data_IF_806167016638
#
_entry.id   IF_806167016638
#
_cell.length_a   1.000
_cell.length_b   1.000
_cell.length_c   1.000
_cell.angle_alpha   90.00
_cell.angle_beta   90.00
_cell.angle_gamma   90.00
#
_symmetry.space_group_name_H-M   'P 1'
#
loop_
_entity.id
_entity.type
_entity.pdbx_description
1 polymer ?
#
# COMPACT_ATOMS: atom_id res chain seq x y z
N UNK A 1 10.31 -20.15 10.10
CA UNK A 1 9.04 -20.25 9.52
C UNK A 1 8.25 -18.58 9.97
N UNK A 2 8.91 -17.99 10.45
CA UNK A 2 8.89 -16.26 10.43
C UNK A 2 8.95 -15.45 9.24
N UNK A 3 10.50 -15.75 8.79
CA UNK A 3 10.40 -15.47 7.56
C UNK A 3 9.99 -15.36 6.19
N UNK A 4 8.98 -16.31 6.24
CA UNK A 4 8.28 -16.57 5.35
C UNK A 4 7.06 -15.89 5.45
N UNK A 5 6.71 -15.58 6.71
CA UNK A 5 5.01 -15.09 6.66
C UNK A 5 5.39 -13.51 6.36
N UNK A 6 7.09 -12.78 6.35
CA UNK A 6 7.22 -11.79 6.51
C UNK A 6 7.26 -11.45 5.18
N UNK A 7 7.89 -12.49 4.15
CA UNK A 7 7.87 -12.08 2.60
C UNK A 7 6.64 -12.21 2.26
N UNK A 8 5.78 -13.37 2.30
CA UNK A 8 4.44 -13.09 2.53
C UNK A 8 3.34 -11.83 2.24
N UNK A 9 3.99 -11.57 3.27
CA UNK A 9 2.93 -10.33 3.55
C UNK A 9 3.36 -9.21 3.00
N UNK A 10 4.26 -9.15 2.25
CA UNK A 10 5.27 -7.79 2.39
C UNK A 10 5.12 -8.00 0.14
N UNK A 11 4.83 -9.43 -0.09
CA UNK A 11 4.74 -9.37 -1.80
C UNK A 11 3.00 -8.88 -1.55
N UNK A 12 2.63 -9.78 -0.40
CA UNK A 12 0.57 -9.24 -0.84
C UNK A 12 0.33 -8.01 -0.71
N UNK A 13 1.38 -6.93 0.31
CA UNK A 13 1.46 -5.57 0.39
C UNK A 13 1.68 -4.72 -1.34
N UNK A 14 2.95 -5.75 -1.80
CA UNK A 14 3.28 -5.03 -3.28
C UNK A 14 2.40 -5.48 -4.14
N UNK A 15 1.12 -6.95 -4.31
CA UNK A 15 0.44 -6.73 -5.29
C UNK A 15 -0.79 -6.06 -5.01
N UNK A 16 -1.06 -5.35 -3.90
CA UNK A 16 -2.29 -4.51 -3.11
C UNK A 16 -2.10 -3.24 -4.00
N UNK A 17 -0.70 -2.81 -3.75
CA UNK A 17 -0.38 -1.57 -4.43
C UNK A 17 -0.10 -1.72 -5.86
N UNK A 18 0.18 -3.02 -5.97
CA UNK A 18 0.48 -2.94 -7.79
C UNK A 18 -0.79 -2.68 -9.02
N UNK A 19 -1.81 -3.24 -8.20
CA UNK A 19 -3.34 -3.60 -8.52
C UNK A 19 -3.83 -1.57 -8.87
N UNK A 20 -3.16 -1.01 -8.15
CA UNK A 20 -3.35 0.52 -8.46
C UNK A 20 -2.52 1.61 -8.88
N UNK A 21 -1.16 1.21 -8.86
CA UNK A 21 -0.25 1.46 -9.69
C UNK A 21 -0.73 2.30 -11.12
N UNK A 22 -1.49 1.72 -11.94
CA UNK A 22 -2.13 1.88 -12.78
C UNK A 22 -3.14 3.12 -12.95
N UNK A 23 -3.58 3.77 -12.04
CA UNK A 23 -4.52 5.05 -11.44
C UNK A 23 -3.82 6.28 -11.13
N UNK A 24 -2.37 5.96 -10.51
CA UNK A 24 -1.87 6.85 -9.71
C UNK A 24 -0.40 7.07 -10.56
N UNK A 25 -0.20 9.12 -10.45
CA UNK A 25 1.12 9.26 -10.99
C UNK A 25 2.57 9.54 -10.10
N UNK A 26 1.82 8.97 -8.69
CA UNK A 26 2.54 8.55 -7.62
C UNK A 26 2.51 6.79 -7.02
N UNK A 27 4.12 6.52 -7.35
CA UNK A 27 4.30 4.72 -7.45
C UNK A 27 5.25 4.77 -5.95
N UNK A 28 5.52 5.83 -5.40
CA UNK A 28 6.84 5.80 -4.43
C UNK A 28 6.70 4.59 -3.44
N UNK A 29 5.67 4.72 -3.14
CA UNK A 29 5.20 3.51 -2.11
C UNK A 29 5.59 2.21 -2.43
N UNK A 30 4.91 1.78 -3.65
CA UNK A 30 4.96 0.58 -4.72
C UNK A 30 6.09 0.08 -4.87
N UNK A 31 7.35 1.18 -5.19
CA UNK A 31 8.93 1.07 -5.61
C UNK A 31 9.49 0.67 -4.34
N UNK A 32 8.93 1.40 -2.75
CA UNK A 32 9.65 1.03 -1.77
C UNK A 32 9.09 -0.62 -1.48
N UNK A 33 8.20 -1.03 -1.54
CA UNK A 33 7.87 -2.28 -0.89
C UNK A 33 8.28 -3.51 -2.04
N UNK A 34 8.61 -3.04 -3.16
CA UNK A 34 8.99 -4.08 -4.35
C UNK A 34 10.85 -3.92 -3.52
N UNK A 35 11.15 -3.09 -3.43
CA UNK A 35 13.00 -2.83 -2.94
C UNK A 35 12.93 -3.90 -1.51
N UNK A 36 11.94 -3.66 -0.53
CA UNK A 36 11.94 -4.18 0.63
C UNK A 36 11.19 -5.29 0.67
N UNK A 37 10.66 -6.12 -0.58
CA UNK A 37 9.90 -7.38 -0.65
C UNK A 37 11.28 -8.16 -1.46
N UNK A 38 12.47 -7.38 -2.02
CA UNK A 38 13.40 -8.21 -3.13
C UNK A 38 14.62 -8.61 -1.54
N UNK A 39 14.76 -7.32 -0.90
CA UNK A 39 15.38 -7.65 0.12
C UNK A 39 14.76 -8.43 1.51
N UNK A 40 13.65 -8.92 1.56
CA UNK A 40 13.65 -9.75 2.66
C UNK A 40 13.58 -11.06 1.66
N UNK A 41 13.60 -11.36 0.53
CA UNK A 41 13.12 -12.64 -0.42
C UNK A 41 14.27 -13.04 -0.42
N UNK A 42 15.06 -12.54 -0.14
CA UNK A 42 16.88 -12.80 -0.58
C UNK A 42 17.25 -13.30 0.93
N UNK A 43 16.52 -13.02 2.16
CA UNK A 43 16.68 -13.28 3.06
C UNK A 43 16.07 -15.04 3.83
N UNK A 44 15.80 -15.96 2.55
CA UNK A 44 14.84 -17.11 2.59
C UNK A 44 16.60 -18.24 2.36
N UNK A 45 16.62 -18.89 3.02
CA UNK A 45 17.71 -19.84 2.75
C UNK A 45 17.96 -20.52 1.72
N UNK A 46 17.22 -21.05 1.15
CA UNK A 46 17.12 -22.12 0.07
C UNK A 46 16.98 -20.70 -1.13
N UNK A 47 17.05 -19.98 -1.00
CA UNK A 47 17.40 -18.44 -2.39
C UNK A 47 19.05 -18.25 -1.95
N UNK A 48 19.49 -17.95 -0.60
CA UNK A 48 20.54 -17.67 -0.15
C UNK A 48 21.65 -18.49 -1.13
N UNK A 49 21.43 -19.55 -0.61
CA UNK A 49 22.33 -20.66 -0.88
C UNK A 49 22.79 -20.67 -2.57
N UNK A 50 21.30 -20.65 -3.31
CA UNK A 50 21.66 -21.10 -4.95
C UNK A 50 22.30 -19.81 -5.19
N UNK A 51 21.77 -18.52 -4.62
CA UNK A 51 22.77 -17.56 -5.52
C UNK A 51 24.51 -17.02 -4.32
N UNK A 52 24.65 -17.58 -3.18
CA UNK A 52 25.85 -17.65 -2.72
C UNK A 52 26.84 -18.66 -3.54
N UNK A 53 26.44 -19.91 -3.87
CA UNK A 53 27.24 -20.60 -4.73
C UNK A 53 27.45 -20.27 -5.92
N UNK A 54 27.08 -19.45 -6.50
CA UNK A 54 27.40 -18.68 -8.31
C UNK A 54 27.83 -16.98 -8.14
N UNK A 55 28.19 -17.08 -6.54
CA UNK A 55 29.01 -15.40 -6.65
C UNK A 55 30.53 -15.65 -5.86
N UNK A 56 31.08 -14.32 -6.24
CA UNK A 56 32.68 -14.59 -6.00
C UNK A 56 33.13 -14.30 -4.43
N UNK A 57 31.69 -13.61 -3.93
CA UNK A 57 32.36 -13.07 -2.38
C UNK A 57 31.03 -14.08 -1.48
N UNK A 58 31.39 -14.34 -0.91
CA UNK A 58 30.25 -15.66 0.47
C UNK A 58 28.89 -14.82 1.08
N UNK A 59 29.13 -13.27 1.47
CA UNK A 59 28.47 -12.94 2.16
C UNK A 59 27.82 -11.98 0.88
N UNK A 60 28.47 -11.26 0.31
CA UNK A 60 28.13 -10.15 -0.69
C UNK A 60 26.14 -10.08 -0.70
N UNK A 61 25.89 -11.58 -1.06
CA UNK A 61 24.10 -11.23 -1.23
C UNK A 61 23.83 -10.23 -0.15
N UNK A 62 24.41 -11.06 1.11
CA UNK A 62 23.71 -10.51 2.54
C UNK A 62 23.97 -8.58 2.38
N UNK A 63 25.09 -8.72 1.78
CA UNK A 63 25.37 -6.96 1.92
C UNK A 63 24.14 -6.67 0.90
N UNK A 64 24.29 -6.65 -0.21
CA UNK A 64 23.61 -6.06 -1.09
C UNK A 64 21.61 -5.86 -0.89
N UNK A 65 21.13 -7.42 -0.08
CA UNK A 65 19.88 -7.02 0.36
C UNK A 65 19.72 -5.85 1.42
N UNK A 66 20.38 -6.00 2.39
CA UNK A 66 20.15 -5.01 3.25
C UNK A 66 20.82 -3.62 3.01
N UNK A 67 21.73 -3.47 2.23
CA UNK A 67 21.86 -1.90 1.29
C UNK A 67 20.28 -1.77 0.61
N UNK A 68 19.52 -2.72 -0.16
CA UNK A 68 17.93 -2.66 -0.69
C UNK A 68 17.50 -2.47 0.94
N UNK A 69 17.33 -2.68 1.64
CA UNK A 69 16.84 -2.49 2.70
C UNK A 69 16.70 -1.05 2.77
N UNK A 70 17.84 -0.75 3.04
CA UNK A 70 18.19 0.41 3.23
C UNK A 70 17.17 1.88 2.48
N UNK A 71 17.27 1.70 1.44
CA UNK A 71 17.06 2.39 -0.06
C UNK A 71 15.34 1.81 0.83
N UNK A 72 15.33 0.90 0.37
CA UNK A 72 13.09 0.34 0.97
C UNK A 72 13.17 1.28 1.88
N UNK A 73 13.22 1.55 2.80
CA UNK A 73 12.96 2.35 4.43
C UNK A 73 13.41 3.78 3.78
N UNK A 74 14.43 3.91 3.01
CA UNK A 74 14.40 5.61 2.53
C UNK A 74 12.94 6.30 1.90
N UNK A 75 12.74 5.25 0.59
CA UNK A 75 11.74 5.46 0.25
C UNK A 75 10.31 5.31 0.74
N UNK A 76 9.76 4.31 1.62
CA UNK A 76 8.76 4.21 2.27
C UNK A 76 8.73 5.34 3.50
N UNK A 77 9.53 5.70 4.16
CA UNK A 77 9.49 6.57 5.12
C UNK A 77 9.12 8.01 4.37
N UNK A 78 9.45 8.47 3.25
CA UNK A 78 9.19 9.75 2.83
C UNK A 78 7.58 9.23 2.21
N UNK A 79 7.21 8.50 1.70
CA UNK A 79 5.84 7.81 1.04
C UNK A 79 4.98 8.16 2.25
N UNK A 80 5.27 7.66 3.25
CA UNK A 80 4.51 8.26 4.74
C UNK A 80 4.81 9.79 4.67
N UNK A 81 5.57 10.34 5.13
CA UNK A 81 5.73 11.61 5.19
C UNK A 81 4.77 12.41 4.16
N UNK A 82 4.58 12.41 3.14
CA UNK A 82 4.00 12.91 2.02
C UNK A 82 2.62 12.56 1.90
N UNK A 83 2.67 11.23 2.75
CA UNK A 83 0.71 10.82 2.51
C UNK A 83 0.33 11.43 3.98
N UNK A 84 1.02 11.85 5.06
CA UNK A 84 0.53 12.49 6.25
C UNK A 84 0.50 13.67 6.30
N UNK A 85 1.18 14.44 5.68
CA UNK A 85 1.06 15.82 5.51
C UNK A 85 0.21 16.60 4.57
N UNK A 86 -0.86 15.99 4.38
CA UNK A 86 -1.38 16.83 3.19
C UNK A 86 -1.88 17.89 3.36
N UNK A 87 -1.06 19.29 2.58
CA UNK A 87 -0.84 20.55 2.50
C UNK A 87 0.64 20.99 3.14
N UNK A 88 1.53 20.43 3.37
CA UNK A 88 2.37 21.08 3.81
C UNK A 88 4.13 20.56 2.52
N UNK A 89 4.53 21.21 2.09
CA UNK A 89 5.87 20.83 1.34
C UNK A 89 7.25 20.02 2.48
N UNK A 90 7.12 19.34 2.37
CA UNK A 90 8.42 18.35 3.13
C UNK A 90 9.53 19.49 2.94
N UNK A 91 10.08 20.00 4.51
CA UNK A 91 10.94 21.05 3.72
C UNK A 91 12.47 20.13 3.41
N UNK A 92 12.59 20.53 2.15
CA UNK A 92 14.02 19.95 1.06
C UNK A 92 14.77 19.88 2.03
N UNK A 93 14.98 20.10 3.61
CA UNK A 93 16.12 19.93 4.41
C UNK A 93 15.78 18.73 4.83
N UNK A 94 15.11 18.34 5.58
CA UNK A 94 14.14 16.87 6.07
C UNK A 94 14.56 16.16 5.06
N UNK A 95 14.20 16.08 3.87
CA UNK A 95 14.85 14.79 2.79
C UNK A 95 15.91 14.60 2.43
N UNK A 96 16.72 16.36 2.34
CA UNK A 96 18.06 15.75 2.27
C UNK A 96 18.97 15.24 3.15
N UNK A 97 18.49 15.84 4.59
CA UNK A 97 19.62 14.92 5.70
C UNK A 97 18.91 13.54 5.93
N UNK A 98 17.62 13.11 5.52
CA UNK A 98 17.09 11.63 5.25
C UNK A 98 17.87 10.64 4.26
N UNK A 99 18.60 11.24 2.88
CA UNK A 99 19.04 11.03 2.18
C UNK A 99 20.65 10.66 2.31
N UNK A 100 20.91 11.69 2.96
CA UNK A 100 22.87 11.83 3.48
C UNK A 100 22.86 10.50 4.14
N UNK A 101 21.76 10.79 5.69
CA UNK A 101 21.94 9.95 6.84
C UNK A 101 21.71 8.10 6.04
N UNK A 102 21.05 8.37 4.78
CA UNK A 102 21.22 6.86 4.04
C UNK A 102 22.48 6.28 3.35
N UNK A 103 23.30 7.42 2.44
CA UNK A 103 24.40 7.07 1.97
C UNK A 103 25.55 7.00 3.08
N UNK A 104 25.54 7.46 4.11
CA UNK A 104 26.48 7.77 4.89
C UNK A 104 26.56 6.17 5.83
N UNK A 105 25.09 5.49 6.00
CA UNK A 105 24.82 4.68 6.38
C UNK A 105 25.56 3.10 5.73
N UNK A 106 25.58 2.85 4.53
CA UNK A 106 25.46 2.40 3.13
C UNK A 106 27.05 2.31 3.03
N UNK A 107 27.84 3.30 3.37
CA UNK A 107 29.00 3.72 3.20
C UNK A 107 30.04 2.92 4.70
N UNK A 108 29.55 2.98 5.44
CA UNK A 108 30.02 2.72 7.05
C UNK A 108 29.72 1.11 6.65
N UNK A 109 28.24 0.52 6.86
CA UNK A 109 28.01 -0.83 6.03
C UNK A 109 29.28 -1.45 5.10
N UNK A 110 29.25 -0.87 3.96
CA UNK A 110 30.20 -1.59 3.45
C UNK A 110 31.80 -1.17 3.79
N UNK A 111 32.42 -0.57 4.37
CA UNK A 111 33.24 -0.34 5.09
C UNK A 111 33.26 -1.45 6.42
N UNK A 112 32.76 -1.41 6.66
CA UNK A 112 32.58 -2.49 8.07
C UNK A 112 32.53 -3.87 7.84
N UNK A 113 31.65 -3.95 6.67
CA UNK A 113 31.39 -5.38 5.82
C UNK A 113 32.92 -6.06 5.69
N UNK A 114 33.70 -5.48 4.58
CA UNK A 114 34.81 -5.71 4.12
C UNK A 114 35.91 -5.32 5.16
N UNK A 115 35.82 -5.55 6.88
CA UNK A 115 36.76 -5.76 7.86
C UNK A 115 36.47 -6.91 8.43
N UNK A 116 35.13 -7.90 8.07
CA UNK A 116 34.76 -8.81 8.43
C UNK A 116 35.60 -9.78 7.91
N UNK A 117 35.94 -11.40 9.10
CA UNK A 117 36.28 -12.21 8.30
C UNK A 117 35.53 -12.73 7.90
N UNK A 118 34.61 -13.28 7.11
CA UNK A 118 33.88 -14.09 6.78
C UNK A 118 34.03 -15.57 5.52
N UNK A 119 35.04 -16.14 5.90
CA UNK A 119 35.75 -17.18 5.05
C UNK A 119 34.61 -18.08 4.22
N UNK A 120 33.57 -17.73 5.15
CA UNK A 120 32.43 -19.28 4.69
C UNK A 120 31.07 -18.73 4.45
N UNK A 121 29.99 -18.94 3.83
CA UNK A 121 28.92 -18.21 3.28
C UNK A 121 27.66 -18.80 4.57
N UNK A 122 27.26 -17.74 5.74
CA UNK A 122 26.44 -18.59 6.68
C UNK A 122 24.98 -18.55 6.09
N UNK A 123 23.50 -19.03 7.19
CA UNK A 123 22.81 -18.59 6.69
C UNK A 123 22.46 -17.59 7.85
N UNK A 124 23.60 -17.36 8.84
CA UNK A 124 22.77 -16.80 10.11
C UNK A 124 24.08 -15.80 10.51
N UNK A 125 24.67 -15.04 9.25
CA UNK A 125 25.87 -14.49 9.36
C UNK A 125 25.76 -13.35 10.70
N UNK A 126 25.16 -12.67 11.00
CA UNK A 126 25.16 -12.49 12.44
C UNK A 126 25.37 -12.95 13.67
N UNK A 127 24.81 -14.17 13.66
CA UNK A 127 24.92 -15.56 14.71
C UNK A 127 26.32 -16.16 14.57
N UNK A 128 27.00 -16.02 13.45
CA UNK A 128 28.14 -16.86 12.80
C UNK A 128 29.50 -15.57 12.91
N UNK A 129 29.15 -15.11 12.85
CA UNK A 129 30.15 -13.35 12.66
C UNK A 129 30.25 -12.64 13.96
N UNK A 130 28.69 -12.69 14.38
CA UNK A 130 28.46 -11.19 15.34
C UNK A 130 29.67 -10.92 16.42
N UNK A 131 30.31 -11.61 16.66
CA UNK A 131 31.65 -11.64 17.50
C UNK A 131 32.37 -10.47 17.86
N UNK A 132 32.49 -10.37 15.55
CA UNK A 132 33.07 -9.40 15.32
C UNK A 132 32.81 -7.93 15.82
N UNK A 133 33.65 -7.03 16.36
CA UNK A 133 33.23 -5.62 16.33
C UNK A 133 33.17 -5.15 14.99
N UNK A 134 33.65 -5.44 14.01
CA UNK A 134 33.10 -5.10 12.56
C UNK A 134 31.47 -5.58 12.05
N UNK A 135 31.55 -6.88 12.70
CA UNK A 135 30.09 -7.18 12.25
C UNK A 135 29.10 -6.29 12.88
N UNK A 136 29.05 -6.48 14.39
CA UNK A 136 27.81 -5.59 15.37
C UNK A 136 27.87 -4.05 14.63
N UNK A 137 29.03 -3.31 14.24
CA UNK A 137 29.72 -2.09 13.89
C UNK A 137 28.23 -1.89 12.21
N UNK A 138 28.39 -2.99 11.78
CA UNK A 138 27.78 -3.59 10.17
C UNK A 138 26.41 -3.48 10.58
N UNK A 139 25.85 -4.46 11.38
CA UNK A 139 24.35 -4.19 12.02
C UNK A 139 23.96 -2.74 12.87
N UNK A 140 24.79 -2.79 13.62
CA UNK A 140 24.17 -1.74 14.67
C UNK A 140 24.37 0.02 14.00
N UNK A 141 25.17 0.27 12.67
CA UNK A 141 24.88 1.18 11.99
C UNK A 141 23.30 1.12 11.21
N UNK A 142 23.27 0.01 10.34
CA UNK A 142 22.25 -0.04 9.79
C UNK A 142 20.55 -0.33 10.88
N UNK A 143 20.82 -0.48 12.08
CA UNK A 143 19.64 -0.69 12.70
C UNK A 143 19.08 0.34 13.34
N UNK A 144 20.49 1.50 13.54
CA UNK A 144 20.07 2.83 14.04
C UNK A 144 19.75 3.41 13.63
N UNK A 145 20.01 3.89 11.57
CA UNK A 145 19.37 4.38 10.38
C UNK A 145 17.84 4.18 10.86
N UNK A 146 17.50 2.81 10.61
CA UNK A 146 16.08 2.40 10.36
C UNK A 146 15.53 2.78 11.73
N UNK A 147 16.18 2.77 13.29
CA UNK A 147 15.20 2.90 14.61
C UNK A 147 15.02 4.82 14.09
N UNK A 148 15.87 5.86 14.26
CA UNK A 148 15.59 6.71 13.50
C UNK A 148 14.70 7.00 12.79
N UNK A 149 14.31 6.83 11.13
CA UNK A 149 13.37 6.59 10.56
C UNK A 149 12.31 6.13 11.11
N UNK A 150 12.21 5.20 11.97
CA UNK A 150 10.52 4.44 12.90
C UNK A 150 10.52 5.70 13.40
N UNK A 151 11.55 6.37 14.55
CA UNK A 151 11.08 7.52 15.35
C UNK A 151 10.62 8.20 14.71
N UNK A 152 11.04 8.76 13.25
CA UNK A 152 10.34 10.13 12.57
C UNK A 152 9.01 9.97 11.97
N UNK A 153 9.04 8.32 11.70
CA UNK A 153 7.89 7.80 11.07
C UNK A 153 6.67 7.98 11.90
N UNK A 154 6.95 7.60 13.46
CA UNK A 154 5.97 7.40 14.36
C UNK A 154 5.48 9.15 14.82
N UNK A 155 6.54 9.98 14.97
CA UNK A 155 6.05 11.51 15.15
C UNK A 155 5.59 11.50 14.26
N UNK A 156 5.61 12.07 13.58
CA UNK A 156 4.87 11.91 12.21
C UNK A 156 3.20 11.55 12.37
N UNK A 157 3.26 10.24 12.89
CA UNK A 157 2.16 9.52 12.66
C UNK A 157 1.27 10.47 13.94
N UNK A 158 2.01 9.84 15.22
CA UNK A 158 0.98 10.88 16.00
C UNK A 158 0.47 12.20 16.21
N UNK A 159 1.38 13.52 15.19
CA UNK A 159 1.22 14.73 14.84
C UNK A 159 -0.06 14.90 14.12
N UNK A 160 -0.09 13.90 13.09
CA UNK A 160 -0.89 14.15 11.69
C UNK A 160 -2.36 13.16 11.95
N UNK A 161 -2.63 12.25 13.04
CA UNK A 161 -3.27 10.96 12.92
C UNK A 161 -4.67 11.82 13.47
N UNK A 162 -4.61 12.70 14.60
CA UNK A 162 -6.02 13.45 14.78
C UNK A 162 -6.56 14.52 13.87
N UNK A 163 -5.75 15.17 12.65
CA UNK A 163 -6.03 15.75 11.85
C UNK A 163 -6.74 15.09 10.60
N UNK A 164 -6.39 14.07 10.92
CA UNK A 164 -7.20 13.30 9.56
C UNK A 164 -8.28 13.30 9.21
N UNK A 165 -9.11 13.97 8.46
CA UNK A 165 -11.08 13.62 8.51
C UNK A 165 -11.62 12.49 8.19
N UNK A 166 -10.76 11.54 7.46
CA UNK A 166 -11.25 10.20 6.37
C UNK A 166 -10.65 9.31 7.59
N UNK A 167 -11.62 8.17 8.36
CA UNK A 167 -11.94 7.62 9.11
C UNK A 167 -10.68 6.48 8.99
N UNK A 168 -10.52 5.87 7.61
CA UNK A 168 -9.98 5.20 6.35
C UNK A 168 -8.48 5.37 7.01
N UNK A 169 -8.28 6.36 6.64
CA UNK A 169 -6.67 6.66 7.08
C UNK A 169 -6.30 7.06 8.20
N UNK A 170 -7.12 7.14 9.13
CA UNK A 170 -6.70 7.49 10.63
C UNK A 170 -6.24 6.07 10.98
N UNK A 171 -7.31 4.98 10.75
CA UNK A 171 -6.91 3.53 11.42
C UNK A 171 -5.93 3.41 10.40
N UNK A 172 -5.65 3.42 9.47
CA UNK A 172 -4.33 2.77 8.53
C UNK A 172 -3.18 3.53 9.09
N UNK A 173 -3.09 5.15 9.35
CA UNK A 173 -1.60 5.68 10.14
C UNK A 173 -1.53 4.83 11.78
N UNK A 174 -2.97 4.78 12.36
CA UNK A 174 -2.97 4.27 13.50
C UNK A 174 -1.72 2.66 13.52
N UNK A 175 -2.58 1.88 12.69
CA UNK A 175 -1.80 0.79 12.39
C UNK A 175 -0.14 0.76 11.94
N UNK A 176 0.14 1.84 11.30
CA UNK A 176 1.50 2.14 10.93
C UNK A 176 1.98 2.82 12.54
N UNK A 177 1.67 3.36 12.79
CA UNK A 177 2.55 3.81 14.61
C UNK A 177 2.67 2.82 15.30
N UNK A 178 1.63 1.74 15.21
CA UNK A 178 1.91 0.59 16.38
C UNK A 178 2.91 -0.20 15.60
N UNK A 179 2.82 -0.34 14.50
CA UNK A 179 3.94 -1.08 13.68
C UNK A 179 5.29 -0.06 13.58
N UNK A 180 5.35 1.00 14.01
CA UNK A 180 6.79 2.11 14.28
C UNK A 180 6.76 1.71 15.46
N UNK A 181 6.02 1.14 16.78
CA UNK A 181 6.65 1.27 18.05
C UNK A 181 6.65 -0.55 18.03
N UNK A 182 6.55 -1.02 17.31
CA UNK A 182 6.68 -3.03 17.71
C UNK A 182 9.11 -2.86 16.86
N UNK A 183 8.63 -1.83 15.57
CA UNK A 183 9.99 -1.37 14.85
C UNK A 183 11.01 -1.07 16.09
N UNK A 184 10.53 0.14 16.60
CA UNK A 184 11.50 0.48 17.48
C UNK A 184 12.43 -0.42 18.75
N UNK A 185 11.26 -1.08 18.93
CA UNK A 185 11.48 -2.57 20.16
C UNK A 185 12.28 -3.17 19.54
N UNK A 186 12.06 -3.86 17.95
CA UNK A 186 12.81 -4.58 17.31
C UNK A 186 14.56 -3.99 16.45
N UNK A 187 14.68 -2.87 16.68
CA UNK A 187 16.40 -2.36 16.10
C UNK A 187 16.85 -2.37 17.39
N UNK A 188 15.78 -1.87 18.77
CA UNK A 188 16.72 -1.85 20.06
C UNK A 188 17.31 -3.20 20.66
N UNK A 189 16.71 -4.18 20.45
CA UNK A 189 16.56 -5.59 21.11
C UNK A 189 17.89 -5.78 19.67
N UNK A 190 18.42 -5.73 18.82
CA UNK A 190 19.46 -6.11 17.74
C UNK A 190 20.26 -5.53 18.14
N UNK A 191 20.42 -4.03 18.26
CA UNK A 191 21.79 -3.05 19.25
C UNK A 191 21.91 -3.60 20.35
N UNK A 192 21.22 -4.53 21.43
CA UNK A 192 21.18 -5.17 22.80
C UNK A 192 22.16 -6.34 21.52
N UNK A 193 21.61 -7.05 21.05
CA UNK A 193 22.14 -8.49 20.54
C UNK A 193 23.97 -8.08 19.89
N UNK A 194 23.97 -7.04 19.46
CA UNK A 194 25.15 -6.90 18.77
C UNK A 194 26.29 -6.74 20.13
N UNK A 195 25.55 -5.67 20.70
CA UNK A 195 26.54 -5.61 21.80
C UNK A 195 26.71 -6.79 22.91
N UNK A 196 25.64 -7.58 23.11
CA UNK A 196 25.93 -9.01 23.72
C UNK A 196 26.59 -9.99 22.67
N UNK A 197 26.84 -10.01 21.83
CA UNK A 197 27.73 -11.06 21.48
C UNK A 197 28.68 -10.63 21.04
N UNK A 198 29.17 -9.01 20.93
CA UNK A 198 30.84 -8.41 21.41
C UNK A 198 31.03 -8.61 22.92
N UNK A 199 30.07 -8.83 23.81
CA UNK A 199 30.50 -8.51 25.03
C UNK A 199 30.74 -10.17 25.74
N UNK A 200 29.99 -11.31 24.97
CA UNK A 200 30.05 -12.59 24.96
C UNK A 200 28.65 -13.20 26.30
N UNK A 201 28.03 -12.42 26.06
CA UNK A 201 27.00 -12.45 27.15
C UNK A 201 25.54 -13.16 26.58
N UNK A 202 25.72 -14.61 26.84
CA UNK A 202 24.95 -15.74 26.21
C UNK A 202 23.27 -15.51 26.79
N UNK A 203 22.93 -15.10 28.20
CA UNK A 203 21.80 -14.71 28.25
C UNK A 203 20.90 -13.79 27.87
N UNK A 204 21.81 -12.48 27.65
CA UNK A 204 21.51 -11.09 27.26
C UNK A 204 20.90 -11.09 26.22
N UNK A 205 21.57 -11.23 25.15
CA UNK A 205 21.86 -12.42 23.65
C UNK A 205 20.46 -13.08 23.58
N UNK A 206 20.07 -14.35 24.51
CA UNK A 206 18.99 -15.04 24.23
C UNK A 206 17.14 -14.54 24.54
N UNK A 207 17.68 -13.48 25.41
CA UNK A 207 16.80 -12.67 26.15
C UNK A 207 16.46 -12.05 25.26
N UNK A 208 17.15 -10.77 24.31
CA UNK A 208 17.02 -10.27 23.17
C UNK A 208 16.61 -10.86 21.92
N UNK A 209 17.21 -11.72 21.54
CA UNK A 209 16.75 -12.77 20.20
C UNK A 209 15.35 -13.00 20.69
N UNK A 210 14.44 -13.62 21.69
CA UNK A 210 13.21 -13.93 22.05
C UNK A 210 11.97 -12.66 21.72
N UNK A 211 12.58 -11.63 21.79
CA UNK A 211 11.99 -10.22 21.64
C UNK A 211 12.18 -9.66 20.29
N UNK A 212 13.17 -10.03 19.41
CA UNK A 212 13.32 -10.03 18.05
C UNK A 212 12.55 -10.82 17.62
N UNK A 213 12.47 -12.43 17.64
CA UNK A 213 11.46 -13.65 16.96
C UNK A 213 10.01 -12.53 16.64
N UNK A 214 9.82 -12.38 17.78
CA UNK A 214 7.93 -11.56 17.75
C UNK A 214 7.84 -10.36 17.46
N UNK A 215 9.02 -9.55 17.39
CA UNK A 215 8.78 -7.99 17.61
C UNK A 215 9.00 -7.93 15.90
N UNK A 216 10.10 -8.87 15.19
CA UNK A 216 10.26 -8.64 13.46
C UNK A 216 9.25 -9.10 12.71
N UNK A 217 7.94 -10.29 13.15
CA UNK A 217 7.02 -10.69 12.27
C UNK A 217 5.84 -9.12 12.33
N UNK A 218 5.59 -9.40 13.58
CA UNK A 218 4.77 -8.03 13.76
C UNK A 218 5.32 -6.46 13.44
N UNK A 219 6.24 -6.22 13.30
CA UNK A 219 6.46 -4.93 12.80
C UNK A 219 6.25 -5.24 11.43
N UNK A 220 6.57 -6.08 10.61
CA UNK A 220 6.53 -5.99 9.09
C UNK A 220 5.10 -6.01 8.67
N UNK A 221 3.78 -7.05 9.28
CA UNK A 221 2.47 -7.26 9.20
C UNK A 221 1.93 -5.64 9.69
N UNK A 222 2.36 -5.10 10.97
CA UNK A 222 1.71 -4.16 11.03
C UNK A 222 2.09 -3.13 10.21
N UNK A 223 2.95 -2.79 9.60
CA UNK A 223 3.09 -1.75 8.55
C UNK A 223 3.10 -1.72 7.48
N UNK A 224 2.71 -3.23 6.96
CA UNK A 224 2.06 -3.92 5.57
C UNK A 224 0.91 -3.42 5.39
N UNK A 225 0.33 -3.46 6.93
CA UNK A 225 -1.11 -3.79 6.67
C UNK A 225 -1.97 -2.00 6.94
N UNK A 226 -0.97 -1.37 7.58
CA UNK A 226 -1.33 -0.17 7.85
C UNK A 226 -1.48 0.72 6.60
N UNK A 227 -0.22 0.55 5.71
CA UNK A 227 0.05 0.43 4.25
C UNK A 227 -1.28 0.00 3.49
N UNK A 228 -1.81 -1.30 3.61
CA UNK A 228 -2.54 -1.20 2.69
C UNK A 228 -4.47 -0.66 2.91
N UNK A 229 -4.17 -0.45 3.99
CA UNK A 229 -5.71 -0.01 4.56
C UNK A 229 -6.26 1.08 3.21
N UNK A 230 -5.86 2.16 3.25
CA UNK A 230 -5.73 3.19 2.07
C UNK A 230 -5.86 2.59 0.83
N UNK A 231 -5.14 1.54 0.29
CA UNK A 231 -5.88 1.01 -1.32
C UNK A 231 -6.96 0.03 -0.74
N UNK A 232 -6.80 -0.55 -0.10
CA UNK A 232 -8.51 -1.89 -0.14
C UNK A 232 -9.21 -1.12 -0.13
N UNK A 233 -9.01 -0.47 1.37
CA UNK A 233 -10.56 0.65 1.44
C UNK A 233 -11.02 1.28 0.19
N UNK A 234 -10.62 1.80 -0.64
CA UNK A 234 -10.85 1.81 -2.04
C UNK A 234 -11.21 1.14 -3.21
N UNK A 235 -10.04 0.10 -3.58
CA UNK A 235 -10.32 -1.27 -4.30
C UNK A 235 -12.13 -1.68 -3.98
N UNK A 236 -12.54 -2.26 -2.62
CA UNK A 236 -13.61 -2.30 -1.71
C UNK A 236 -14.69 -1.53 -2.52
N UNK A 237 -14.75 0.05 -2.31
CA UNK A 237 -15.54 0.62 -2.55
C UNK A 237 -15.89 0.49 -4.25
N UNK A 238 -14.47 0.86 -4.95
CA UNK A 238 -15.18 0.56 -6.34
C UNK A 238 -15.36 -0.68 -6.72
N UNK A 239 -15.80 -1.68 -6.14
CA UNK A 239 -15.91 -2.65 -6.49
C UNK A 239 -17.17 -3.12 -6.23
N UNK A 240 -17.86 -2.22 -4.52
CA UNK A 240 -19.00 -2.68 -4.31
C UNK A 240 -19.76 -1.46 -5.47
N UNK A 241 -19.30 -0.32 -5.80
CA UNK A 241 -19.79 0.71 -7.02
C UNK A 241 -20.38 -0.13 -8.34
N UNK A 242 -19.30 -0.72 -8.22
CA UNK A 242 -19.36 -1.55 -10.27
C UNK A 242 -20.44 -2.50 -9.72
N UNK A 243 -20.55 -2.96 -8.69
CA UNK A 243 -21.66 -4.35 -8.39
C UNK A 243 -23.11 -3.48 -8.60
N UNK A 244 -22.85 -2.78 -7.45
CA UNK A 244 -24.15 -1.84 -7.74
C UNK A 244 -24.82 -1.67 -8.83
N UNK A 245 -23.90 -0.42 -9.66
CA UNK A 245 -24.04 -0.57 -11.05
C UNK A 245 -24.59 -1.81 -12.08
N UNK A 246 -23.76 -2.86 -11.93
CA UNK A 246 -24.25 -4.06 -12.74
C UNK A 246 -25.92 -4.29 -12.27
N UNK A 247 -25.97 -4.68 -10.82
CA UNK A 247 -27.57 -5.03 -10.62
C UNK A 247 -28.97 -4.29 -10.85
N UNK A 248 -28.26 -2.64 -11.24
CA UNK A 248 -29.06 -1.51 -11.58
C UNK A 248 -29.53 -1.08 -12.93
N UNK A 249 -28.12 -1.28 -13.90
CA UNK A 249 -28.27 -0.79 -14.94
C UNK A 249 -29.44 -2.08 -15.79
N UNK A 250 -29.71 -2.89 -15.39
CA UNK A 250 -30.71 -3.50 -16.09
C UNK A 250 -32.19 -3.37 -15.67
N UNK A 251 -32.13 -2.96 -14.90
CA UNK A 251 -33.55 -2.69 -14.17
C UNK A 251 -33.64 -1.17 -14.65
N UNK A 252 -32.84 -0.06 -14.53
CA UNK A 252 -33.03 1.05 -15.00
C UNK A 252 -33.20 0.93 -16.76
N UNK A 253 -32.67 -0.22 -17.27
CA UNK A 253 -32.86 -0.31 -18.73
C UNK A 253 -34.68 -0.79 -19.02
N UNK A 254 -35.28 -1.78 -18.55
CA UNK A 254 -36.55 -1.58 -18.36
C UNK A 254 -37.62 -0.44 -18.33
N UNK A 255 -36.91 0.28 -17.04
CA UNK A 255 -37.99 1.35 -17.01
C UNK A 255 -37.52 2.49 -18.32
N UNK A 256 -36.71 2.44 -18.86
CA UNK A 256 -36.03 3.19 -20.06
C UNK A 256 -37.09 2.69 -21.31
N UNK A 257 -36.93 1.39 -21.42
CA UNK A 257 -37.95 0.53 -22.41
C UNK A 257 -39.49 0.46 -22.54
N UNK A 258 -39.96 0.53 -20.67
CA UNK A 258 -41.29 0.84 -20.87
C UNK A 258 -41.95 2.23 -20.56
N UNK A 259 -40.88 2.93 -20.46
CA UNK A 259 -41.16 4.48 -20.99
C UNK A 259 -40.97 5.57 -21.47
N UNK A 260 -39.42 6.01 -21.88
CA UNK A 260 -38.57 6.91 -22.44
C UNK A 260 -39.11 6.41 -23.95
N UNK A 261 -38.48 4.76 -24.51
CA UNK A 261 -39.17 4.50 -25.49
C UNK A 261 -39.56 4.14 -26.26
N UNK A 262 -40.91 4.31 -25.87
CA UNK A 262 -42.42 4.54 -26.32
C UNK A 262 -42.29 5.75 -26.17
N UNK A 263 -41.80 6.79 -26.10
CA UNK A 263 -42.26 8.42 -26.29
C UNK A 263 -41.39 9.04 -27.30
N UNK A 264 -41.84 9.08 -28.83
CA UNK A 264 -40.53 9.77 -29.33
C UNK A 264 -39.90 10.89 -29.40
N UNK A 265 -41.01 11.63 -28.91
CA UNK A 265 -40.52 13.22 -28.53
C UNK A 265 -39.71 13.07 -27.60
N UNK A 266 -39.61 12.60 -26.73
CA UNK A 266 -38.49 13.17 -25.63
C UNK A 266 -37.05 11.99 -25.72
N UNK A 267 -36.79 11.71 -26.87
CA UNK A 267 -34.91 10.68 -27.26
C UNK A 267 -34.57 11.57 -27.97
N UNK A 268 -33.48 12.25 -27.22
CA UNK A 268 -32.81 13.89 -27.47
C UNK A 268 -32.05 13.25 -28.90
N UNK A 269 -32.00 11.73 -29.62
CA UNK A 269 -31.14 11.36 -30.58
C UNK A 269 -32.68 10.88 -30.98
N UNK A 270 -32.81 10.47 -32.40
CA UNK A 270 -33.56 9.28 -32.91
C UNK A 270 -32.52 7.92 -32.86
N UNK A 271 -32.81 7.67 -31.61
CA UNK A 271 -32.28 6.31 -31.16
C UNK A 271 -32.68 5.04 -31.21
N UNK A 272 -33.54 4.62 -32.08
CA UNK A 272 -34.40 3.21 -32.41
C UNK A 272 -33.83 2.27 -31.54
N UNK A 273 -33.91 1.40 -30.75
CA UNK A 273 -33.06 0.32 -30.11
C UNK A 273 -31.99 -0.17 -30.65
N UNK A 274 -32.00 -0.50 -31.69
CA UNK A 274 -30.82 -0.42 -32.88
C UNK A 274 -29.52 0.45 -32.40
N UNK A 275 -29.50 1.47 -31.88
CA UNK A 275 -28.35 2.28 -32.03
C UNK A 275 -27.83 2.12 -30.54
N UNK A 276 -28.58 2.06 -29.65
CA UNK A 276 -27.75 1.14 -28.14
C UNK A 276 -27.37 0.18 -28.56
N UNK A 277 -27.63 -0.77 -29.83
CA UNK A 277 -26.64 -2.27 -29.67
C UNK A 277 -25.50 -2.02 -30.70
N UNK A 278 -25.42 -0.89 -31.26
CA UNK A 278 -24.10 -1.13 -32.24
C UNK A 278 -22.83 0.24 -31.44
N UNK A 279 -22.84 1.29 -30.51
CA UNK A 279 -22.86 2.40 -29.93
C UNK A 279 -22.25 2.01 -28.43
N UNK A 280 -22.67 0.71 -28.30
CA UNK A 280 -22.09 -0.29 -26.79
C UNK A 280 -20.74 -0.88 -27.35
N UNK A 281 -20.65 -1.64 -28.67
CA UNK A 281 -19.38 -2.07 -28.67
C UNK A 281 -18.31 -1.21 -28.57
N UNK A 282 -17.91 0.06 -28.70
CA UNK A 282 -17.05 1.03 -28.58
C UNK A 282 -16.89 1.33 -26.99
N UNK A 283 -18.42 1.66 -26.74
CA UNK A 283 -18.10 2.25 -24.94
C UNK A 283 -18.67 1.59 -23.84
N UNK A 284 -18.60 -0.06 -23.83
CA UNK A 284 -18.35 -0.70 -23.26
C UNK A 284 -17.52 -0.45 -21.84
N UNK A 285 -16.95 0.74 -21.73
CA UNK A 285 -15.85 1.27 -21.11
C UNK A 285 -16.25 1.82 -19.73
N UNK A 286 -17.59 3.03 -20.01
CA UNK A 286 -17.85 3.40 -18.78
C UNK A 286 -19.27 3.66 -18.45
N UNK A 287 -19.80 2.15 -17.58
CA UNK A 287 -21.01 2.13 -17.52
C UNK A 287 -21.85 3.08 -16.33
N UNK A 288 -21.19 3.90 -15.92
CA UNK A 288 -21.71 4.86 -15.00
C UNK A 288 -22.08 6.05 -15.85
N UNK A 289 -21.63 6.41 -16.76
CA UNK A 289 -22.04 7.48 -18.13
C UNK A 289 -23.63 6.88 -18.70
N UNK A 290 -23.53 5.35 -18.58
CA UNK A 290 -24.76 4.45 -19.29
C UNK A 290 -26.04 4.95 -18.55
N UNK A 291 -25.50 4.78 -17.12
CA UNK A 291 -26.53 5.09 -15.51
C UNK A 291 -27.18 6.43 -15.97
N UNK A 292 -26.21 7.62 -15.80
CA UNK A 292 -25.90 8.77 -15.37
C UNK A 292 -27.04 9.18 -16.85
N UNK A 293 -26.88 9.00 -18.02
CA UNK A 293 -27.55 9.04 -19.09
C UNK A 293 -28.67 8.66 -19.37
N UNK A 294 -29.43 7.43 -18.32
CA UNK A 294 -30.11 6.73 -18.67
C UNK A 294 -30.83 7.43 -17.12
N UNK A 295 -30.54 8.26 -16.71
CA UNK A 295 -31.63 8.80 -15.58
C UNK A 295 -32.09 10.13 -16.01
N UNK A 296 -30.96 10.45 -16.98
CA UNK A 296 -31.58 12.10 -17.36
C UNK A 296 -32.40 12.01 -18.26
N UNK A 297 -32.64 10.65 -19.00
CA UNK A 297 -33.62 10.68 -20.40
C UNK A 297 -34.92 10.19 -19.55
N UNK A 298 -35.22 9.15 -18.79
CA UNK A 298 -36.29 9.25 -17.45
C UNK A 298 -36.46 10.26 -17.59
N UNK A 299 -36.28 11.31 -16.45
CA UNK A 299 -36.22 12.69 -15.92
C UNK A 299 -37.36 13.22 -16.82
N UNK A 300 -36.39 13.48 -18.04
CA UNK A 300 -36.97 14.13 -19.10
C UNK A 300 -38.49 13.86 -19.21
N UNK A 301 -38.63 12.48 -19.84
CA UNK A 301 -39.63 11.78 -19.73
C UNK A 301 -40.47 12.49 -18.22
N UNK A 302 -40.54 12.14 -17.29
CA UNK A 302 -41.55 12.58 -16.26
C UNK A 302 -41.69 13.76 -16.29
N UNK A 303 -41.16 15.33 -16.17
CA UNK A 303 -41.12 15.65 -16.32
C UNK A 303 -42.48 16.22 -17.73
N UNK A 304 -42.35 15.41 -18.65
CA UNK A 304 -43.28 15.48 -19.99
C UNK A 304 -44.43 14.79 -19.72
N UNK A 305 -44.28 14.07 -18.95
CA UNK A 305 -45.43 12.88 -18.63
C UNK A 305 -46.41 13.61 -17.77
N UNK A 306 -45.91 13.85 -16.50
CA UNK A 306 -47.00 14.47 -15.50
C UNK A 306 -47.38 15.85 -16.42
N UNK A 307 -46.99 16.55 -17.10
CA UNK A 307 -47.94 17.34 -18.12
C UNK A 307 -48.85 17.03 -18.85
N UNK A 308 -48.80 15.48 -18.76
CA UNK A 308 -49.58 14.47 -19.85
C UNK A 308 -50.86 13.53 -18.64
N UNK A 309 -51.03 13.44 -17.39
CA UNK A 309 -51.21 13.19 -16.70
C UNK A 309 -50.96 11.71 -16.33
N UNK A 310 -49.88 10.90 -17.16
CA UNK A 310 -49.37 9.91 -16.93
C UNK A 310 -48.19 9.31 -15.86
N UNK A 311 -48.46 8.43 -14.74
CA UNK A 311 -47.76 8.32 -13.74
C UNK A 311 -47.30 7.32 -13.73
N UNK A 312 -45.71 7.42 -13.36
CA UNK A 312 -44.39 5.97 -13.23
C UNK A 312 -45.26 5.25 -11.93
N UNK A 313 -44.84 3.76 -12.39
CA UNK A 313 -45.26 2.81 -10.94
C UNK A 313 -43.97 3.40 -9.88
N UNK A 314 -45.09 3.09 -8.60
CA UNK A 314 -44.31 3.19 -7.18
C UNK A 314 -42.80 2.36 -7.62
N UNK A 315 -42.91 1.24 -8.35
CA UNK A 315 -41.76 0.36 -8.35
C UNK A 315 -40.51 0.76 -8.94
N UNK A 316 -40.79 1.06 -10.54
CA UNK A 316 -39.77 2.12 -11.30
C UNK A 316 -39.52 3.23 -10.60
N UNK A 317 -40.16 4.13 -9.80
CA UNK A 317 -39.84 5.37 -9.28
C UNK A 317 -38.76 4.84 -7.97
N UNK A 318 -38.81 3.73 -7.32
CA UNK A 318 -37.96 3.24 -6.34
C UNK A 318 -36.60 3.28 -7.05
N UNK A 319 -36.49 2.21 -8.40
CA UNK A 319 -35.29 1.96 -9.15
C UNK A 319 -34.53 3.31 -9.59
N UNK A 320 -35.49 4.11 -10.12
CA UNK A 320 -34.51 5.82 -10.45
C UNK A 320 -34.03 6.40 -9.36
N UNK A 321 -34.67 6.20 -8.22
CA UNK A 321 -34.35 7.13 -7.14
C UNK A 321 -32.46 6.60 -6.35
N UNK A 322 -33.05 5.22 -6.49
CA UNK A 322 -31.30 4.47 -6.33
C UNK A 322 -30.27 4.86 -7.14
N UNK A 323 -30.74 4.94 -8.28
CA UNK A 323 -29.48 5.00 -9.80
C UNK A 323 -29.54 6.81 -9.48
N UNK A 324 -30.13 7.54 -9.41
CA UNK A 324 -29.70 9.19 -9.16
C UNK A 324 -29.28 9.26 -7.48
N UNK A 325 -29.35 8.36 -6.70
CA UNK A 325 -28.67 8.15 -5.58
C UNK A 325 -26.69 7.79 -5.76
N UNK A 326 -26.77 7.11 -6.51
CA UNK A 326 -25.99 6.46 -7.10
C UNK A 326 -24.68 7.28 -8.00
N UNK A 327 -25.76 8.23 -8.57
CA UNK A 327 -25.24 9.32 -9.80
C UNK A 327 -24.48 10.66 -8.83
N UNK A 328 -25.36 11.08 -7.79
CA UNK A 328 -25.01 12.05 -6.56
C UNK A 328 -23.71 11.43 -5.98
N UNK A 329 -23.71 10.25 -5.54
CA UNK A 329 -22.67 9.90 -4.68
C UNK A 329 -21.53 9.69 -5.23
N UNK A 330 -21.53 9.52 -7.06
CA UNK A 330 -20.10 9.93 -7.77
C UNK A 330 -19.52 11.19 -7.69
N UNK A 331 -20.72 12.19 -7.54
CA UNK A 331 -20.15 13.64 -7.71
C UNK A 331 -20.87 13.96 -8.90
N UNK A 332 -22.05 13.63 -9.74
CA UNK A 332 -22.30 13.21 -10.84
C UNK A 332 -23.39 14.41 -10.82
N UNK A 333 -23.47 15.81 -11.59
CA UNK A 333 -24.93 16.51 -11.09
C UNK A 333 -25.87 15.86 -12.16
N UNK A 334 -26.85 15.92 -11.97
CA UNK A 334 -28.43 15.46 -12.24
C UNK A 334 -29.01 16.82 -12.78
#
# INVERSE_FOLDING_TARGET
MSNLIVVIFMWLLVLTLALRARTRPDNTMLKASIVIAASLTTNIDGLYLWAAEKMPWPNGLDLAANVLLIFGVYYLSRAIAHGARAGDTVSGRETLWLRRAAVITVVIMAVSFALIDDPVPSFSFMLDYGSQPAAALYSGIQYLYILAVMVGTLATCLKNVPHMRRKRFRVGFRIIALGCVAGIVLCISVLVMDMANVTGNEELRRAAGTVYDVSNPLTVVLLSAGLAVAPIGRILSDLRVRRQIRVLEPRLRAVWLSTVAQTPAVSLVGTTAQSVTEGHRKRARNTADTIHRLVIEIHDWMDLSENRGQQMSPADRSVVNQAEALCLKQGRPL
#
